data_IF_857901372744
#
_entry.id   IF_857901372744
#
_cell.length_a   1.000
_cell.length_b   1.000
_cell.length_c   1.000
_cell.angle_alpha   90.00
_cell.angle_beta   90.00
_cell.angle_gamma   90.00
#
_symmetry.space_group_name_H-M   'P 1'
#
loop_
_entity.id
_entity.type
_entity.pdbx_description
1 polymer ?
#
# COMPACT_ATOMS: atom_id res chain seq x y z
N UNK A 1 18.54 1.50 -5.76
CA UNK A 1 16.84 1.96 -5.57
C UNK A 1 16.13 3.01 -6.17
N UNK A 2 15.50 2.88 -7.50
CA UNK A 2 14.62 4.32 -7.18
C UNK A 2 14.35 5.18 -6.18
N UNK A 3 14.63 6.37 -5.98
CA UNK A 3 13.92 6.87 -5.15
C UNK A 3 12.42 6.89 -5.01
N UNK A 4 11.79 6.58 -3.84
CA UNK A 4 10.20 6.30 -4.44
C UNK A 4 9.80 8.59 -3.92
N UNK A 5 8.67 8.86 -4.70
CA UNK A 5 8.31 10.05 -4.90
C UNK A 5 7.72 10.61 -3.53
N UNK A 6 8.31 11.50 -2.75
CA UNK A 6 7.49 12.26 -1.45
C UNK A 6 6.60 12.91 -1.30
N UNK A 7 5.93 13.41 -0.98
CA UNK A 7 4.33 14.22 -0.77
C UNK A 7 5.10 15.47 -1.11
N UNK A 8 4.09 16.37 -1.29
CA UNK A 8 4.30 17.80 -1.39
C UNK A 8 4.31 18.37 0.41
N UNK A 9 4.47 19.62 0.57
CA UNK A 9 4.59 19.83 2.14
C UNK A 9 3.41 19.88 2.82
N UNK A 10 2.36 20.21 2.29
CA UNK A 10 1.33 20.58 2.75
C UNK A 10 0.85 19.49 3.39
N UNK A 11 0.26 18.23 2.40
CA UNK A 11 0.28 16.28 2.27
C UNK A 11 0.98 16.05 3.42
N UNK A 12 2.78 16.23 3.40
CA UNK A 12 3.67 16.13 4.82
C UNK A 12 2.89 16.22 6.02
N UNK A 13 2.81 17.56 6.17
CA UNK A 13 2.52 18.55 7.24
C UNK A 13 1.18 17.65 7.95
N UNK A 14 -0.21 17.24 7.09
CA UNK A 14 -1.25 16.49 7.72
C UNK A 14 -0.92 15.14 8.00
N UNK A 15 -0.30 14.14 7.30
CA UNK A 15 0.06 12.87 7.56
C UNK A 15 1.10 13.10 9.29
N UNK A 16 2.12 13.94 9.13
CA UNK A 16 2.86 14.87 10.15
C UNK A 16 1.62 14.66 11.59
N UNK A 17 0.76 15.64 11.02
CA UNK A 17 -0.16 15.55 12.11
C UNK A 17 -0.99 14.66 12.86
N UNK A 18 -1.11 13.41 11.88
CA UNK A 18 -2.36 12.37 12.28
C UNK A 18 -1.17 11.69 13.06
N UNK A 19 -0.31 11.32 12.72
CA UNK A 19 1.16 10.51 13.39
C UNK A 19 1.12 11.37 14.47
N UNK A 20 1.55 12.59 14.97
CA UNK A 20 1.72 12.93 16.23
C UNK A 20 -0.05 13.22 17.43
N UNK A 21 -0.66 12.94 16.04
CA UNK A 21 -2.12 12.82 17.58
C UNK A 21 -2.17 11.02 17.62
N UNK A 22 -1.43 10.20 17.00
CA UNK A 22 -1.34 8.64 17.48
C UNK A 22 -2.58 8.19 16.64
N UNK A 23 -2.83 8.93 15.62
CA UNK A 23 -4.24 8.90 15.55
C UNK A 23 -4.35 7.58 14.01
N UNK A 24 -2.91 7.40 13.60
CA UNK A 24 -2.09 6.46 12.37
C UNK A 24 -1.15 6.06 12.83
N UNK A 25 -0.83 4.38 12.88
CA UNK A 25 0.27 3.85 13.12
C UNK A 25 0.94 3.27 11.64
N UNK A 26 2.34 3.89 11.70
CA UNK A 26 2.78 3.18 10.07
C UNK A 26 3.24 1.66 10.42
N UNK A 27 2.89 0.59 9.57
CA UNK A 27 3.08 -0.50 9.38
C UNK A 27 3.87 -1.26 8.34
N UNK A 28 4.36 -0.18 7.74
CA UNK A 28 5.22 -0.44 6.46
C UNK A 28 6.08 0.81 6.46
N UNK A 29 6.91 0.38 5.52
CA UNK A 29 8.42 1.56 5.26
C UNK A 29 8.58 1.30 3.51
N UNK A 30 9.59 2.48 3.11
CA UNK A 30 10.09 3.07 1.88
C UNK A 30 11.23 1.65 1.57
N UNK A 31 11.45 1.19 1.98
CA UNK A 31 12.28 0.08 1.57
C UNK A 31 11.45 -1.56 0.75
N UNK A 32 10.04 -1.30 1.83
CA UNK A 32 9.35 -2.88 1.18
C UNK A 32 8.57 -2.12 0.38
N UNK A 33 8.01 -0.51 0.30
CA UNK A 33 7.12 -0.37 -0.92
C UNK A 33 7.94 -0.28 -2.41
N UNK A 34 9.46 -0.10 -2.20
CA UNK A 34 10.24 -0.03 -3.07
C UNK A 34 9.85 -1.78 -3.59
N UNK A 35 10.58 -2.68 -2.76
CA UNK A 35 10.54 -4.13 -3.24
C UNK A 35 9.25 -4.59 -3.97
N UNK A 36 8.15 -4.58 -2.69
CA UNK A 36 6.93 -4.45 -3.63
C UNK A 36 6.37 -4.29 -5.20
N UNK A 37 6.70 -2.86 -5.34
CA UNK A 37 6.82 -2.08 -6.40
C UNK A 37 7.39 -3.17 -7.83
N UNK A 38 9.10 -3.37 -7.57
CA UNK A 38 9.94 -3.72 -8.29
C UNK A 38 9.36 -5.57 -8.67
N UNK A 39 8.71 -5.75 -7.49
CA UNK A 39 8.44 -7.42 -7.92
C UNK A 39 7.37 -7.02 -8.78
N UNK A 40 6.14 -6.14 -8.68
CA UNK A 40 5.13 -6.26 -9.26
C UNK A 40 5.37 -5.82 -11.30
N UNK A 41 6.29 -4.32 -11.07
CA UNK A 41 6.99 -4.39 -11.85
C UNK A 41 8.03 -5.37 -13.23
N UNK A 42 8.25 -6.50 -12.34
CA UNK A 42 9.65 -7.73 -12.73
C UNK A 42 8.51 -8.93 -13.18
N UNK A 43 7.21 -8.69 -12.96
CA UNK A 43 6.22 -10.01 -13.50
C UNK A 43 4.93 -9.88 -14.17
N UNK A 44 4.96 -8.65 -15.25
CA UNK A 44 4.00 -8.10 -16.24
C UNK A 44 3.24 -9.49 -16.21
N UNK A 45 3.70 -10.63 -16.78
CA UNK A 45 2.72 -11.75 -16.93
C UNK A 45 1.39 -12.12 -15.93
N UNK A 46 2.06 -11.43 -14.60
CA UNK A 46 1.15 -11.98 -13.78
C UNK A 46 -0.48 -10.98 -13.49
N UNK A 47 -0.18 -9.76 -14.15
CA UNK A 47 -1.12 -8.85 -15.11
C UNK A 47 -1.34 -8.02 -13.37
N UNK A 48 -0.29 -7.46 -12.25
CA UNK A 48 -0.66 -7.41 -11.20
C UNK A 48 -1.61 -6.33 -10.67
N UNK A 49 -2.74 -5.62 -10.35
CA UNK A 49 -3.41 -4.24 -10.41
C UNK A 49 -3.46 -4.47 -8.74
N UNK A 50 -3.82 -3.38 -8.78
CA UNK A 50 -3.87 -2.86 -7.08
C UNK A 50 -5.47 -1.60 -7.26
N UNK A 51 -5.96 -1.06 -6.23
CA UNK A 51 -6.52 -0.08 -5.80
C UNK A 51 -5.74 0.68 -4.48
N UNK A 52 -6.13 1.81 -4.27
CA UNK A 52 -5.86 2.23 -2.81
C UNK A 52 -6.76 3.15 -2.47
N UNK A 53 -6.69 3.43 -1.33
CA UNK A 53 -6.92 4.18 -0.12
C UNK A 53 -6.07 5.24 0.20
N UNK A 54 -5.88 6.34 0.08
CA UNK A 54 -5.17 7.35 1.35
C UNK A 54 -5.77 7.49 2.20
N UNK A 55 -4.80 8.40 3.24
CA UNK A 55 -5.19 8.39 4.67
C UNK A 55 -5.32 9.81 4.25
N UNK A 56 -4.88 10.87 3.33
CA UNK A 56 -5.93 12.12 3.06
C UNK A 56 -6.59 12.53 2.36
N UNK A 57 -7.23 11.31 1.94
CA UNK A 57 -8.85 11.07 0.75
C UNK A 57 -9.92 11.32 2.10
N UNK A 58 -10.80 11.80 0.91
CA UNK A 58 -11.93 11.68 2.08
C UNK A 58 -12.50 10.24 2.35
N UNK A 59 -13.26 10.27 3.57
CA UNK A 59 -13.55 8.80 3.93
C UNK A 59 -14.40 8.39 3.11
N UNK A 60 -14.42 6.98 2.78
CA UNK A 60 -14.78 6.30 1.58
C UNK A 60 -14.42 6.34 0.68
N UNK A 61 -13.40 6.93 0.21
CA UNK A 61 -12.61 7.31 -1.12
C UNK A 61 -11.93 6.43 -1.42
N UNK A 62 -12.16 5.65 -2.29
CA UNK A 62 -10.70 4.25 -2.61
C UNK A 62 -11.03 4.54 -4.39
N UNK A 63 -9.78 4.28 -4.55
CA UNK A 63 -9.08 4.41 -6.27
C UNK A 63 -10.31 3.71 -6.81
N UNK A 64 -10.18 3.26 -7.54
CA UNK A 64 -10.58 2.39 -9.05
C UNK A 64 -9.17 1.53 -9.13
N UNK A 65 -9.54 0.05 -9.67
CA UNK A 65 -8.61 -0.23 -9.91
C UNK A 65 -7.60 0.12 -11.15
N UNK A 66 -6.47 0.00 -10.80
CA UNK A 66 -5.26 -0.08 -12.12
C UNK A 66 -3.92 -0.82 -11.99
N UNK A 67 -3.14 -0.91 -12.93
CA UNK A 67 -2.17 -1.45 -13.50
C UNK A 67 -1.09 -0.59 -14.07
N UNK A 68 -0.88 0.63 -13.58
CA UNK A 68 0.32 1.67 -13.72
C UNK A 68 1.24 1.48 -12.19
N UNK A 69 1.98 0.50 -11.96
CA UNK A 69 3.11 0.46 -10.54
C UNK A 69 4.38 1.68 -11.19
N UNK A 70 3.95 2.39 -11.92
CA UNK A 70 5.27 3.02 -12.56
C UNK A 70 5.02 4.56 -12.03
N UNK A 71 3.74 4.75 -12.02
CA UNK A 71 3.53 6.32 -11.65
C UNK A 71 2.34 6.41 -10.65
N UNK A 72 0.92 5.65 -11.05
CA UNK A 72 -0.58 5.72 -10.07
C UNK A 72 -0.44 5.11 -8.59
N UNK A 73 1.01 4.67 -8.84
CA UNK A 73 0.75 3.90 -6.98
C UNK A 73 1.43 5.02 -6.26
N UNK A 74 2.11 6.10 -7.33
CA UNK A 74 2.96 7.09 -5.92
C UNK A 74 2.08 8.53 -5.46
N UNK A 75 2.18 8.91 -4.57
CA UNK A 75 3.03 8.73 -3.62
C UNK A 75 2.52 7.97 -2.46
N UNK A 76 3.25 6.82 -2.35
CA UNK A 76 3.32 5.57 -1.19
C UNK A 76 3.28 6.03 0.30
N UNK A 77 3.45 7.23 0.72
CA UNK A 77 3.86 7.69 1.52
C UNK A 77 2.20 8.05 2.47
N UNK A 78 1.63 8.24 1.51
CA UNK A 78 -0.11 8.43 2.04
C UNK A 78 -0.85 7.39 1.82
N UNK A 79 -0.72 5.75 1.30
CA UNK A 79 -1.29 4.88 1.15
C UNK A 79 -1.71 4.64 2.69
N UNK A 80 -2.55 4.67 2.58
CA UNK A 80 -3.49 3.60 4.30
C UNK A 80 -3.08 2.43 3.92
N UNK A 81 -3.91 2.01 2.63
CA UNK A 81 -4.05 0.50 2.58
C UNK A 81 -4.04 0.27 0.33
N UNK A 82 -3.33 -0.85 0.20
CA UNK A 82 -3.11 -1.11 -0.89
C UNK A 82 -4.05 -2.94 -0.85
N UNK A 83 -5.12 -2.89 -2.03
CA UNK A 83 -5.58 -4.14 -2.14
C UNK A 83 -4.89 -4.23 -3.42
N UNK A 84 -4.90 -5.71 -3.44
CA UNK A 84 -4.01 -6.36 -4.85
C UNK A 84 -4.86 -7.01 -5.20
N UNK A 85 -4.50 -7.38 -6.50
CA UNK A 85 -5.06 -8.41 -7.12
C UNK A 85 -4.30 -9.13 -8.76
N UNK A 86 -3.70 -10.41 -9.04
CA UNK A 86 -3.72 -10.91 -10.13
C UNK A 86 -3.87 -12.28 -10.45
N UNK A 87 -3.26 -12.75 -11.67
CA UNK A 87 -3.78 -13.71 -12.47
C UNK A 87 -3.64 -15.06 -11.07
N UNK A 88 -2.54 -15.02 -10.38
CA UNK A 88 -2.34 -15.98 -9.21
C UNK A 88 -2.43 -15.40 -7.79
N UNK A 89 -3.62 -15.58 -7.19
CA UNK A 89 -3.65 -15.22 -5.37
C UNK A 89 -2.19 -15.95 -4.60
N UNK A 90 -1.60 -17.29 -5.01
CA UNK A 90 -0.36 -17.97 -4.62
C UNK A 90 0.94 -17.31 -5.34
N UNK A 91 0.91 -16.64 -6.24
CA UNK A 91 2.03 -15.90 -6.66
C UNK A 91 2.19 -14.50 -5.74
N UNK A 92 0.83 -13.72 -5.44
CA UNK A 92 0.90 -12.83 -5.01
C UNK A 92 1.15 -12.84 -3.60
N UNK A 93 0.79 -13.90 -2.71
CA UNK A 93 1.04 -14.26 -1.15
C UNK A 93 2.57 -14.55 -1.54
N UNK A 94 3.33 -14.88 -2.39
CA UNK A 94 4.25 -15.71 -2.15
C UNK A 94 5.16 -14.78 -2.42
N UNK A 95 5.21 -13.44 -3.53
CA UNK A 95 5.77 -12.40 -3.73
C UNK A 95 5.79 -11.55 -2.17
N UNK A 96 4.95 -11.49 -1.33
CA UNK A 96 4.41 -10.82 -0.17
C UNK A 96 5.33 -11.54 0.97
N UNK A 97 5.59 -12.49 0.94
CA UNK A 97 6.03 -13.25 1.83
C UNK A 97 7.71 -13.32 1.82
N UNK A 98 7.92 -13.63 0.32
CA UNK A 98 9.64 -13.09 -0.09
C UNK A 98 9.72 -11.24 0.50
N UNK A 99 9.07 -10.32 0.64
CA UNK A 99 9.64 -9.31 0.67
C UNK A 99 9.30 -9.13 2.18
N UNK A 100 8.91 -9.78 3.23
CA UNK A 100 8.63 -10.16 4.38
C UNK A 100 7.34 -8.60 4.92
N UNK A 101 6.24 -8.37 3.90
CA UNK A 101 5.27 -7.83 3.74
C UNK A 101 4.08 -8.67 4.38
N UNK A 102 3.48 -7.50 5.38
CA UNK A 102 2.39 -8.48 5.99
C UNK A 102 1.26 -8.36 5.51
N UNK A 103 0.40 -8.78 5.64
CA UNK A 103 -1.46 -8.54 4.94
C UNK A 103 -2.53 -9.07 5.20
N UNK A 104 -3.36 -8.43 4.97
CA UNK A 104 -4.94 -9.33 5.31
C UNK A 104 -5.78 -9.49 4.25
N UNK A 105 -6.67 -10.37 4.53
CA UNK A 105 -8.06 -10.89 3.43
C UNK A 105 -9.19 -10.03 3.91
N UNK A 106 -9.42 -8.67 2.61
CA UNK A 106 -10.70 -8.08 3.45
C UNK A 106 -11.83 -8.34 2.36
N UNK A 107 -12.46 -8.83 2.49
CA UNK A 107 -13.55 -8.98 1.86
C UNK A 107 -13.05 -9.96 0.58
N UNK A 108 -12.68 -10.78 0.92
CA UNK A 108 -11.98 -11.66 -0.60
C UNK A 108 -11.18 -11.06 -1.00
N UNK A 109 -10.07 -9.88 -0.74
CA UNK A 109 -9.33 -9.09 -1.75
C UNK A 109 -8.64 -9.37 -0.39
N UNK A 110 -6.56 -9.34 -1.25
CA UNK A 110 -5.53 -9.23 -0.41
C UNK A 110 -5.09 -7.59 0.07
N UNK A 111 -4.81 -7.48 1.20
CA UNK A 111 -4.79 -6.04 1.33
C UNK A 111 -3.47 -5.49 1.78
N UNK A 112 -2.59 -5.12 1.46
CA UNK A 112 -1.42 -4.32 2.23
C UNK A 112 -1.36 -3.13 2.86
N UNK A 113 -0.83 -2.82 4.39
CA UNK A 113 -1.39 -1.81 4.64
C UNK A 113 -0.25 -0.60 4.75
N UNK A 114 -0.41 0.24 4.85
CA UNK A 114 0.71 1.51 4.68
C UNK A 114 0.41 1.88 6.18
N UNK A 115 -0.91 2.20 6.76
CA UNK A 115 -0.91 2.73 8.11
C UNK A 115 -1.82 2.02 9.00
N UNK A 116 -2.40 2.07 9.94
CA UNK A 116 -3.44 1.06 10.44
C UNK A 116 -3.99 2.22 11.30
N UNK A 117 -5.36 2.64 11.69
CA UNK A 117 -5.92 3.37 12.91
C UNK A 117 -5.27 2.30 14.28
N UNK A 118 -5.12 3.67 15.08
CA UNK A 118 -4.85 3.36 16.42
C UNK A 118 -5.74 1.74 17.01
N UNK A 119 -6.83 2.28 16.68
CA UNK A 119 -8.15 1.12 17.65
C UNK A 119 -7.98 -0.24 15.92
N UNK A 120 -7.69 -0.43 15.04
CA UNK A 120 -7.23 -1.38 14.06
C UNK A 120 -6.41 -2.11 14.16
N UNK A 121 -7.08 -3.38 14.34
CA UNK A 121 -6.02 -4.80 14.04
C UNK A 121 -6.59 -5.87 13.02
N UNK A 122 -6.10 -5.86 11.42
CA UNK A 122 -6.34 -6.54 10.71
C UNK A 122 -6.04 -7.98 11.29
N UNK A 123 -6.33 -8.75 10.47
CA UNK A 123 -6.13 -10.22 10.54
C UNK A 123 -4.75 -11.12 10.05
N UNK A 124 -3.70 -9.99 10.42
CA UNK A 124 -1.90 -10.44 9.97
C UNK A 124 -1.82 -11.79 9.33
N UNK A 125 -1.44 -12.20 8.19
CA UNK A 125 -0.85 -13.23 7.75
C UNK A 125 0.25 -12.62 7.11
#
# INVERSE_FOLDING_TARGET
MRQLPGLDDASRAKVTKLLGAGELVPVMNNTKWGELINSMLNSPEMEPKFRLRSVLGPPGHVLEWDADWHFHIHPVAEIEWLELKALSSVWLETTLRKCGIRYSIEGGTLRVWGYIKRDSQPDWR
#
